data_IF_381090431571
#
_entry.id   IF_381090431571
#
_cell.length_a   1.000
_cell.length_b   1.000
_cell.length_c   1.000
_cell.angle_alpha   90.00
_cell.angle_beta   90.00
_cell.angle_gamma   90.00
#
_symmetry.space_group_name_H-M   'P 1'
#
loop_
_entity.id
_entity.type
_entity.pdbx_description
1 polymer ?
#
# COMPACT_ATOMS: atom_id res chain seq x y z
N UNK A 1 -19.30 -13.17 17.36
CA UNK A 1 -18.37 -14.08 16.40
C UNK A 1 -17.04 -13.73 17.30
N UNK A 2 -16.97 -15.31 17.94
CA UNK A 2 -15.41 -15.27 18.41
C UNK A 2 -14.43 -15.39 17.06
N UNK A 3 -13.55 -14.48 17.52
CA UNK A 3 -12.33 -14.90 15.92
C UNK A 3 -11.72 -15.91 16.52
N UNK A 4 -12.02 -16.92 15.77
CA UNK A 4 -10.72 -18.19 15.46
C UNK A 4 -9.67 -17.31 15.91
N UNK A 5 -8.82 -17.06 16.92
CA UNK A 5 -7.40 -16.65 17.28
C UNK A 5 -6.46 -17.53 16.77
N UNK A 6 -6.68 -19.36 16.36
CA UNK A 6 -5.70 -20.53 15.53
C UNK A 6 -5.76 -20.67 14.16
N UNK A 7 -6.01 -19.54 13.52
CA UNK A 7 -6.35 -20.34 12.05
C UNK A 7 -4.41 -19.89 12.02
N UNK A 8 -4.06 -20.98 11.27
CA UNK A 8 -3.03 -20.75 10.56
C UNK A 8 -3.50 -20.68 8.97
N UNK A 9 -2.81 -18.96 8.50
CA UNK A 9 -3.17 -18.33 7.28
C UNK A 9 -2.41 -19.69 6.06
N UNK A 10 -1.58 -20.40 6.39
CA UNK A 10 -1.50 -21.49 5.39
C UNK A 10 -2.46 -22.86 5.35
N UNK A 11 -3.32 -22.78 6.10
CA UNK A 11 -4.66 -23.89 6.31
C UNK A 11 -5.72 -23.01 5.37
N UNK A 12 -5.88 -21.92 4.69
CA UNK A 12 -6.67 -21.15 4.06
C UNK A 12 -6.01 -21.78 2.19
N UNK A 13 -7.36 -22.11 1.88
CA UNK A 13 -7.14 -22.32 0.38
C UNK A 13 -6.91 -21.06 -0.41
N UNK A 14 -6.25 -21.46 -1.40
CA UNK A 14 -5.92 -20.05 -2.48
C UNK A 14 -7.35 -19.93 -2.95
N UNK A 15 -7.47 -18.70 -3.15
CA UNK A 15 -8.55 -17.61 -3.75
C UNK A 15 -9.24 -18.69 -5.15
N UNK A 16 -10.21 -18.89 -5.12
CA UNK A 16 -10.89 -19.74 -6.31
C UNK A 16 -11.41 -19.60 -7.41
N UNK A 17 -9.96 -18.97 -8.02
CA UNK A 17 -10.04 -18.20 -9.21
C UNK A 17 -10.50 -18.82 -10.50
N UNK A 18 -9.94 -20.43 -10.33
CA UNK A 18 -10.69 -20.88 -11.45
C UNK A 18 -12.57 -21.34 -11.40
N UNK A 19 -13.47 -19.93 -10.26
CA UNK A 19 -14.49 -19.59 -10.46
C UNK A 19 -14.83 -18.83 -11.18
N UNK A 20 -14.15 -18.34 -11.84
CA UNK A 20 -14.08 -16.47 -12.25
C UNK A 20 -13.73 -16.92 -13.52
N UNK A 21 -14.29 -15.57 -14.67
CA UNK A 21 -13.63 -15.79 -16.05
C UNK A 21 -12.55 -15.02 -16.45
N UNK A 22 -11.50 -15.41 -15.07
CA UNK A 22 -10.27 -15.23 -15.50
C UNK A 22 -9.42 -14.32 -16.90
N UNK A 23 -9.72 -14.89 -17.72
CA UNK A 23 -9.31 -14.10 -19.30
C UNK A 23 -10.08 -12.53 -19.15
N UNK A 24 -11.16 -12.26 -18.32
CA UNK A 24 -11.49 -11.08 -18.44
C UNK A 24 -10.98 -10.42 -17.81
N UNK A 25 -10.99 -11.00 -16.43
CA UNK A 25 -10.06 -9.98 -15.66
C UNK A 25 -8.69 -9.49 -15.64
N UNK A 26 -8.01 -10.56 -16.38
CA UNK A 26 -6.85 -9.95 -17.00
C UNK A 26 -6.74 -9.42 -18.18
N UNK A 27 -7.74 -9.05 -19.08
CA UNK A 27 -7.99 -8.32 -20.22
C UNK A 27 -8.43 -6.72 -20.05
N UNK A 28 -9.16 -7.07 -19.22
CA UNK A 28 -9.41 -5.80 -18.39
C UNK A 28 -8.35 -4.24 -18.00
N UNK A 29 -7.15 -4.88 -17.64
CA UNK A 29 -6.25 -4.47 -17.31
C UNK A 29 -6.60 -3.21 -16.48
N UNK A 30 -7.22 -3.24 -15.05
CA UNK A 30 -7.95 -2.43 -14.67
C UNK A 30 -6.85 -2.73 -13.60
N UNK A 31 -5.52 -2.48 -13.27
CA UNK A 31 -4.73 -2.46 -11.94
C UNK A 31 -4.48 -1.59 -11.27
N UNK A 32 -4.21 -2.03 -9.49
CA UNK A 32 -3.93 -0.96 -8.98
C UNK A 32 -2.98 -0.75 -8.80
N UNK A 33 -1.94 -0.20 -9.84
CA UNK A 33 -0.45 0.26 -9.85
C UNK A 33 -0.15 0.05 -11.31
N UNK A 34 1.13 -0.11 -11.46
CA UNK A 34 1.41 -0.66 -12.92
C UNK A 34 1.61 -2.00 -13.22
N UNK A 35 0.28 -1.65 -14.73
CA UNK A 35 0.54 -3.34 -15.22
C UNK A 35 0.87 -3.29 -16.84
N UNK A 36 1.90 -4.14 -17.46
CA UNK A 36 2.15 -4.38 -18.60
C UNK A 36 2.07 -6.11 -19.19
N UNK A 37 1.34 -6.37 -18.27
CA UNK A 37 1.07 -8.06 -18.42
C UNK A 37 -0.07 -8.89 -18.15
N UNK A 38 -0.02 -10.66 -18.05
CA UNK A 38 -0.82 -10.94 -17.20
C UNK A 38 -0.90 -11.09 -15.61
N UNK A 39 -1.51 -10.30 -15.08
CA UNK A 39 -1.35 -9.95 -13.61
C UNK A 39 -2.89 -10.64 -13.24
N UNK A 40 -2.39 -10.85 -11.47
CA UNK A 40 -3.30 -10.76 -10.62
C UNK A 40 -2.61 -10.04 -9.17
N UNK A 41 -3.84 -10.09 -8.59
CA UNK A 41 -3.68 -9.67 -7.12
C UNK A 41 -3.45 -10.72 -6.26
N UNK A 42 -2.76 -10.41 -5.09
CA UNK A 42 -2.06 -11.10 -4.26
C UNK A 42 -2.26 -10.88 -2.81
N UNK A 43 -2.78 -11.93 -1.75
CA UNK A 43 -2.53 -11.39 -0.21
C UNK A 43 -1.51 -12.62 0.30
N UNK A 44 -0.46 -11.66 0.80
CA UNK A 44 0.58 -12.83 1.50
C UNK A 44 0.41 -12.67 2.86
N UNK A 45 -0.25 -11.49 3.62
CA UNK A 45 -0.52 -11.47 4.87
C UNK A 45 -1.65 -10.08 5.31
N UNK A 46 -2.08 -9.98 5.97
CA UNK A 46 -3.45 -9.29 6.25
C UNK A 46 -3.35 -8.82 7.74
N UNK A 47 -3.64 -7.58 8.19
CA UNK A 47 -3.84 -6.74 9.05
C UNK A 47 -2.71 -6.16 9.37
N UNK A 48 -2.97 -4.77 10.24
CA UNK A 48 -2.03 -3.75 10.38
C UNK A 48 -1.64 -3.72 12.03
N UNK A 49 -0.61 -3.64 12.86
CA UNK A 49 -0.54 -3.25 13.95
C UNK A 49 -0.70 -2.12 14.07
N UNK A 50 -0.17 -0.88 13.01
CA UNK A 50 0.00 0.87 13.25
C UNK A 50 -1.35 1.24 13.56
N UNK A 51 -1.35 2.35 14.03
CA UNK A 51 -2.38 3.57 14.79
C UNK A 51 -3.12 4.58 13.90
N UNK A 52 -2.69 4.50 12.69
CA UNK A 52 -3.19 5.23 11.72
C UNK A 52 -4.53 5.99 11.58
N UNK A 53 -4.92 6.95 11.91
CA UNK A 53 -6.48 7.47 12.39
C UNK A 53 -7.26 7.22 11.39
N UNK A 54 -6.78 7.15 9.48
CA UNK A 54 -7.94 7.23 8.84
C UNK A 54 -7.92 6.33 8.59
N UNK A 55 -6.99 5.21 9.16
CA UNK A 55 -7.28 3.86 7.82
C UNK A 55 -7.60 2.81 8.63
N UNK A 56 -8.46 1.65 7.28
CA UNK A 56 -9.49 0.94 8.16
C UNK A 56 -9.19 0.09 8.78
N UNK A 57 -7.49 -0.29 8.51
CA UNK A 57 -6.64 -1.47 8.69
C UNK A 57 -6.19 -1.58 10.14
N UNK A 58 -6.47 -0.36 10.93
CA UNK A 58 -5.68 0.51 11.95
C UNK A 58 -5.49 -0.74 13.13
N UNK A 59 -4.57 -0.77 13.86
CA UNK A 59 -4.58 -1.58 15.52
C UNK A 59 -5.34 -3.03 14.92
N UNK A 60 -5.42 -3.80 13.55
CA UNK A 60 -5.82 -5.09 13.57
C UNK A 60 -4.98 -5.98 13.75
N UNK A 61 -5.26 -7.48 14.30
CA UNK A 61 -3.67 -8.51 13.97
C UNK A 61 -3.85 -8.34 12.88
N UNK A 62 -1.90 -8.81 13.08
CA UNK A 62 -1.59 -9.05 11.63
C UNK A 62 -0.92 -11.03 11.61
N UNK A 63 -1.79 -11.35 10.69
CA UNK A 63 -1.52 -12.73 10.34
C UNK A 63 -0.61 -13.03 8.57
N UNK A 64 0.31 -13.62 8.81
CA UNK A 64 0.73 -14.05 7.50
C UNK A 64 0.81 -15.58 7.25
N UNK A 65 0.63 -15.79 5.39
CA UNK A 65 1.60 -16.84 5.34
C UNK A 65 3.12 -17.47 5.26
N UNK A 66 3.09 -18.41 5.48
CA UNK A 66 4.62 -18.61 4.94
C UNK A 66 4.91 -18.56 3.61
N UNK A 67 6.33 -18.29 3.30
CA UNK A 67 7.29 -18.04 2.15
C UNK A 67 6.76 -18.93 0.95
N UNK A 68 6.74 -20.27 1.41
CA UNK A 68 6.60 -21.77 0.93
C UNK A 68 5.17 -21.37 0.25
N UNK A 69 4.23 -21.01 1.35
CA UNK A 69 2.67 -21.02 0.72
C UNK A 69 2.47 -20.27 -0.52
N UNK A 70 3.21 -18.93 -0.53
CA UNK A 70 2.78 -17.65 -1.27
C UNK A 70 3.58 -18.20 -2.73
N UNK A 71 4.63 -18.78 -2.57
CA UNK A 71 5.10 -19.29 -3.46
C UNK A 71 4.21 -20.33 -3.87
N UNK A 72 3.93 -21.44 -3.70
CA UNK A 72 3.14 -22.22 -4.39
C UNK A 72 1.78 -21.94 -5.14
N UNK A 73 1.16 -20.58 -4.33
CA UNK A 73 0.12 -19.57 -4.99
C UNK A 73 0.75 -19.03 -6.50
N UNK A 74 1.95 -18.43 -6.32
CA UNK A 74 2.54 -17.62 -7.32
C UNK A 74 2.92 -19.20 -8.62
N UNK A 75 3.19 -20.42 -8.29
CA UNK A 75 3.35 -21.14 -9.03
C UNK A 75 2.29 -21.76 -9.86
N UNK A 76 0.93 -21.99 -8.83
CA UNK A 76 -0.30 -22.25 -9.76
C UNK A 76 -1.39 -21.38 -10.70
N UNK A 77 -0.73 -20.11 -10.13
CA UNK A 77 -1.01 -19.00 -11.34
C UNK A 77 -0.55 -18.99 -12.07
N UNK A 78 0.95 -19.31 -12.63
CA UNK A 78 1.90 -19.29 -13.56
C UNK A 78 1.16 -20.73 -14.09
N UNK A 79 1.05 -21.89 -13.95
CA UNK A 79 0.38 -23.17 -14.65
C UNK A 79 -0.57 -22.60 -14.79
N UNK A 80 -1.56 -21.94 -14.38
CA UNK A 80 -3.14 -22.04 -15.05
C UNK A 80 -3.79 -21.32 -15.93
N UNK A 81 -2.75 -20.42 -15.77
CA UNK A 81 -3.32 -19.00 -16.01
C UNK A 81 -2.03 -18.03 -17.02
N UNK A 82 -1.36 -18.56 -16.93
CA UNK A 82 0.55 -18.17 -17.38
C UNK A 82 0.46 -16.90 -17.00
N UNK A 83 -0.14 -16.35 -15.40
CA UNK A 83 0.25 -15.21 -14.85
C UNK A 83 1.60 -15.18 -14.29
N UNK A 84 2.37 -13.68 -14.89
CA UNK A 84 3.33 -13.41 -14.45
C UNK A 84 3.79 -12.35 -13.90
N UNK A 85 2.89 -11.61 -13.84
CA UNK A 85 2.59 -10.30 -12.71
C UNK A 85 1.86 -10.47 -11.37
N UNK A 86 2.19 -10.11 -10.54
CA UNK A 86 1.60 -10.24 -8.97
C UNK A 86 1.70 -8.84 -8.48
N UNK A 87 0.83 -8.25 -8.08
CA UNK A 87 0.43 -7.81 -7.00
C UNK A 87 -0.05 -7.61 -5.79
N UNK A 88 0.85 -7.37 -5.07
CA UNK A 88 0.49 -7.54 -3.20
C UNK A 88 -0.06 -6.52 -3.05
N UNK A 89 -1.46 -7.08 -2.45
CA UNK A 89 -2.41 -6.22 -2.08
C UNK A 89 -2.53 -6.19 -0.30
N UNK A 90 -0.99 -6.36 0.23
CA UNK A 90 -1.13 -6.55 1.22
C UNK A 90 -1.75 -5.25 2.42
N UNK A 91 -2.39 -5.21 3.53
CA UNK A 91 -2.31 -4.10 4.33
C UNK A 91 -1.06 -3.37 4.89
N UNK A 92 0.02 -4.41 5.24
CA UNK A 92 1.49 -3.44 5.38
C UNK A 92 2.03 -5.17 4.63
N UNK A 93 2.97 -5.19 3.43
CA UNK A 93 4.15 -6.60 3.54
C UNK A 93 5.36 -6.15 4.89
N UNK A 94 5.92 -5.35 4.94
CA UNK A 94 6.76 -4.68 6.07
C UNK A 94 6.87 -4.92 7.31
N UNK A 95 5.79 -5.32 7.50
CA UNK A 95 5.71 -5.38 9.10
C UNK A 95 6.87 -6.72 9.78
N UNK A 96 6.93 -8.07 9.34
CA UNK A 96 7.91 -8.92 9.06
C UNK A 96 9.07 -8.92 8.02
N UNK A 97 9.80 -8.11 7.87
CA UNK A 97 10.99 -8.01 6.88
C UNK A 97 11.64 -8.86 6.69
N UNK A 98 12.01 -9.91 7.35
CA UNK A 98 12.59 -11.18 7.70
C UNK A 98 12.11 -11.73 6.83
N UNK A 99 10.76 -12.01 6.79
CA UNK A 99 9.82 -13.08 6.19
C UNK A 99 9.31 -12.38 4.90
N UNK A 100 9.91 -11.32 4.51
CA UNK A 100 9.54 -10.58 3.22
C UNK A 100 11.17 -11.24 2.62
N UNK A 101 11.69 -11.09 3.26
CA UNK A 101 12.93 -11.53 2.04
C UNK A 101 12.90 -12.97 2.39
N UNK A 102 12.49 -13.57 3.10
CA UNK A 102 11.97 -15.47 2.97
C UNK A 102 11.38 -15.79 1.77
N UNK A 103 10.33 -14.81 1.39
CA UNK A 103 9.32 -14.46 -0.14
C UNK A 103 9.95 -14.28 -1.08
N UNK A 104 11.28 -13.44 -1.13
CA UNK A 104 12.14 -13.44 -2.24
C UNK A 104 12.85 -14.29 -2.65
N UNK A 105 13.47 -14.72 -1.24
CA UNK A 105 14.75 -15.79 -1.38
C UNK A 105 13.46 -17.59 -2.25
N UNK A 106 12.62 -17.64 -1.71
CA UNK A 106 11.88 -18.85 -2.43
C UNK A 106 11.72 -18.30 -3.84
N UNK A 107 10.68 -17.21 -4.02
CA UNK A 107 11.02 -16.95 -5.97
C UNK A 107 12.23 -17.47 -6.22
N UNK A 108 13.58 -16.70 -6.26
CA UNK A 108 14.82 -17.14 -6.45
C UNK A 108 15.18 -18.72 -6.84
N UNK A 109 14.80 -19.22 -5.58
CA UNK A 109 15.51 -20.33 -5.25
C UNK A 109 14.39 -21.27 -6.19
N UNK A 110 13.19 -20.83 -6.42
CA UNK A 110 12.18 -22.12 -7.35
C UNK A 110 12.23 -21.60 -8.91
N UNK A 111 13.35 -20.33 -9.11
CA UNK A 111 13.63 -19.52 -10.09
C UNK A 111 12.23 -19.32 -10.98
N UNK A 112 11.50 -18.63 -10.57
CA UNK A 112 10.36 -17.97 -10.93
C UNK A 112 10.40 -16.81 -11.48
N UNK A 113 10.22 -16.91 -13.40
CA UNK A 113 10.30 -15.52 -13.63
C UNK A 113 9.03 -14.81 -13.95
N UNK A 114 8.75 -14.20 -12.75
CA UNK A 114 8.12 -13.18 -12.85
C UNK A 114 8.84 -11.39 -12.17
N UNK A 115 7.42 -11.26 -12.57
CA UNK A 115 7.76 -9.56 -11.88
C UNK A 115 6.61 -9.17 -11.03
N UNK A 116 6.91 -8.63 -9.97
CA UNK A 116 5.69 -7.88 -8.87
C UNK A 116 5.68 -6.49 -8.32
N UNK A 117 5.00 -5.93 -7.59
CA UNK A 117 4.96 -5.26 -6.78
C UNK A 117 3.78 -4.75 -5.75
N UNK A 118 4.04 -3.41 -5.18
CA UNK A 118 3.34 -3.44 -3.69
C UNK A 118 2.86 -2.13 -3.71
N UNK A 119 1.01 -2.48 -4.63
CA UNK A 119 0.52 -0.74 -4.75
C UNK A 119 0.08 -0.39 -3.73
N UNK A 120 -0.59 -1.07 -2.76
CA UNK A 120 -0.75 -0.78 -1.07
C UNK A 120 0.14 0.67 -0.59
N UNK A 121 1.33 0.32 -0.88
CA UNK A 121 2.24 0.90 -0.14
C UNK A 121 3.09 0.17 1.15
N UNK A 122 3.96 -0.12 1.50
CA UNK A 122 4.76 0.09 2.59
C UNK A 122 5.64 1.08 3.36
N UNK A 123 5.41 0.70 4.68
CA UNK A 123 5.74 1.33 5.47
C UNK A 123 7.78 1.50 5.59
N UNK A 124 8.22 2.84 5.33
CA UNK A 124 9.15 3.33 5.45
C UNK A 124 10.29 2.97 6.76
N UNK A 125 9.88 2.83 8.01
CA UNK A 125 10.33 2.66 9.52
C UNK A 125 10.92 0.99 9.08
N UNK A 126 10.68 0.28 8.58
CA UNK A 126 11.50 -0.76 8.17
C UNK A 126 12.01 -1.40 6.87
N UNK A 127 12.29 -0.55 6.08
CA UNK A 127 13.22 -0.32 4.98
C UNK A 127 14.37 -0.49 5.05
N UNK A 128 15.33 -1.38 4.61
CA UNK A 128 16.66 -1.17 4.39
C UNK A 128 16.85 -1.60 3.30
N UNK A 129 18.19 -1.25 2.88
CA UNK A 129 19.09 -1.96 1.35
C UNK A 129 18.63 -2.94 1.41
N UNK A 130 19.20 -3.64 2.44
CA UNK A 130 18.80 -5.71 2.25
C UNK A 130 18.17 -5.89 1.34
N UNK A 131 16.83 -5.34 2.44
CA UNK A 131 15.63 -5.52 1.81
C UNK A 131 14.84 -4.92 0.03
N UNK A 132 15.00 -3.99 0.56
CA UNK A 132 15.24 -3.36 -1.30
C UNK A 132 15.68 -4.22 -2.30
N UNK A 133 17.06 -4.65 -2.04
CA UNK A 133 17.93 -5.41 -2.95
C UNK A 133 17.32 -7.17 -3.31
N UNK A 134 16.75 -7.46 -1.80
CA UNK A 134 16.36 -8.91 -2.05
C UNK A 134 15.10 -8.85 -2.66
N UNK A 135 14.15 -7.79 -2.79
CA UNK A 135 13.08 -7.94 -3.36
C UNK A 135 13.08 -7.33 -4.90
N UNK A 136 14.49 -6.38 -5.45
CA UNK A 136 14.72 -6.53 -6.82
C UNK A 136 15.11 -7.91 -7.52
N UNK A 137 15.65 -8.18 -6.50
CA UNK A 137 16.41 -9.29 -7.14
C UNK A 137 15.56 -10.87 -7.50
N UNK A 138 14.20 -10.61 -6.60
CA UNK A 138 13.01 -12.00 -6.99
C UNK A 138 12.22 -11.50 -7.73
N UNK A 139 12.53 -9.83 -8.52
CA UNK A 139 11.43 -9.54 -10.18
C UNK A 139 10.66 -8.75 -9.41
N UNK A 140 11.02 -7.44 -8.02
CA UNK A 140 10.14 -6.59 -8.14
C UNK A 140 10.47 -6.00 -8.95
N UNK A 141 9.46 -4.77 -9.50
CA UNK A 141 9.59 -3.62 -10.51
C UNK A 141 9.30 -2.48 -9.51
N UNK A 142 8.56 -2.09 -8.88
CA UNK A 142 7.56 -1.29 -8.54
C UNK A 142 7.34 -1.23 -6.89
N UNK A 143 7.80 -0.42 -6.04
CA UNK A 143 7.35 -0.30 -4.60
C UNK A 143 6.81 1.28 -4.39
N UNK A 144 5.67 1.23 -3.83
CA UNK A 144 5.14 2.27 -3.04
C UNK A 144 5.23 2.89 -1.81
N UNK A 145 5.94 3.95 -1.52
CA UNK A 145 5.94 4.56 -0.14
C UNK A 145 4.58 5.14 0.13
N UNK A 146 4.42 5.27 1.31
CA UNK A 146 3.48 5.78 1.78
C UNK A 146 3.94 7.03 3.11
N UNK A 147 4.31 8.19 2.52
CA UNK A 147 5.12 9.06 3.65
C UNK A 147 3.13 9.86 4.08
N UNK A 148 2.15 10.02 3.56
CA UNK A 148 0.91 10.68 3.86
C UNK A 148 1.22 11.63 4.14
N UNK A 149 2.02 12.27 4.67
CA UNK A 149 2.13 13.84 4.65
C UNK A 149 3.80 14.49 4.84
N UNK A 150 4.03 16.09 4.46
CA UNK A 150 5.54 15.95 4.62
C UNK A 150 4.97 16.73 5.47
N UNK A 151 4.33 17.56 6.68
CA UNK A 151 4.45 18.10 7.84
C UNK A 151 4.56 16.57 9.23
N UNK A 152 5.48 16.92 10.07
CA UNK A 152 5.53 15.96 10.79
C UNK A 152 4.49 16.13 11.96
N UNK A 153 3.85 17.65 12.43
CA UNK A 153 2.87 18.04 12.77
C UNK A 153 1.12 17.01 12.21
N UNK A 154 1.21 16.79 10.92
CA UNK A 154 0.03 15.85 10.40
C UNK A 154 0.09 14.30 10.95
N UNK A 155 1.90 13.95 10.62
CA UNK A 155 1.95 12.86 10.96
C UNK A 155 2.22 11.84 12.43
N UNK A 156 2.40 12.97 13.59
CA UNK A 156 2.58 13.11 14.73
C UNK A 156 0.98 13.07 15.28
N UNK A 157 0.64 14.38 15.44
CA UNK A 157 -1.09 14.57 15.95
C UNK A 157 -2.34 13.99 15.33
N UNK A 158 -2.37 14.05 14.20
CA UNK A 158 -3.54 14.04 13.42
C UNK A 158 -3.34 12.23 12.74
N UNK A 159 -2.63 12.27 11.90
CA UNK A 159 -2.20 10.60 11.39
C UNK A 159 -2.04 9.70 12.63
N UNK A 160 -1.15 10.12 13.68
CA UNK A 160 -0.65 8.97 14.82
C UNK A 160 0.04 8.19 13.88
N UNK A 161 1.58 8.48 12.97
CA UNK A 161 1.87 7.41 12.20
C UNK A 161 3.18 6.86 12.62
N UNK A 162 3.27 7.36 14.11
CA UNK A 162 4.04 6.78 14.98
C UNK A 162 5.42 7.21 15.25
N UNK A 163 5.94 7.34 16.17
CA UNK A 163 7.36 7.96 16.46
C UNK A 163 8.56 7.54 15.91
N UNK A 164 8.75 6.13 15.48
CA UNK A 164 9.32 5.82 14.20
C UNK A 164 9.30 5.71 13.07
N UNK A 165 8.49 6.66 12.70
CA UNK A 165 8.38 7.28 11.45
C UNK A 165 9.36 8.46 11.51
N UNK A 166 10.43 8.39 10.39
CA UNK A 166 11.00 9.48 9.71
C UNK A 166 11.03 9.48 8.68
N UNK A 167 10.66 11.24 7.97
CA UNK A 167 10.60 11.26 6.84
C UNK A 167 12.02 11.62 5.51
N UNK A 168 13.09 11.64 6.55
CA UNK A 168 14.71 11.76 6.02
C UNK A 168 14.94 10.69 5.94
N UNK A 169 14.29 9.59 6.65
CA UNK A 169 14.52 7.77 6.22
C UNK A 169 14.47 7.41 5.44
N UNK A 170 12.59 8.28 5.09
CA UNK A 170 12.00 7.63 4.08
C UNK A 170 12.48 8.33 2.63
N UNK A 171 12.82 9.08 2.61
CA UNK A 171 13.73 9.96 1.33
C UNK A 171 14.54 9.22 0.77
N UNK A 172 15.69 8.49 2.17
CA UNK A 172 17.00 7.90 1.56
C UNK A 172 16.55 6.60 1.05
N UNK A 173 15.30 5.88 1.82
CA UNK A 173 14.37 4.52 1.06
C UNK A 173 14.39 4.76 -0.44
N UNK A 174 13.57 5.82 -0.67
CA UNK A 174 13.24 6.53 -2.19
C UNK A 174 14.05 6.28 -3.04
N UNK A 175 15.72 6.82 -2.88
CA UNK A 175 16.87 7.10 -3.17
C UNK A 175 17.28 6.11 -3.41
N UNK A 176 17.48 5.12 -2.08
CA UNK A 176 18.50 3.92 -2.25
C UNK A 176 17.19 2.71 -3.39
N UNK A 177 16.17 2.73 -3.55
CA UNK A 177 14.97 2.14 -4.41
C UNK A 177 15.56 2.62 -6.12
N UNK A 178 15.27 3.70 -5.99
CA UNK A 178 16.05 4.28 -7.42
C UNK A 178 17.41 3.79 -8.14
N UNK A 179 17.89 3.60 -7.02
CA UNK A 179 19.49 3.74 -7.29
C UNK A 179 19.65 2.48 -7.43
N UNK A 180 19.08 0.95 -7.19
CA UNK A 180 18.81 -0.40 -7.43
C UNK A 180 18.04 -0.69 -8.35
N UNK A 181 17.62 0.30 -9.29
CA UNK A 181 16.74 0.12 -10.18
C UNK A 181 15.05 -0.34 -10.14
N UNK A 182 14.47 0.04 -8.87
CA UNK A 182 13.11 -0.19 -8.44
C UNK A 182 12.32 1.16 -8.97
N UNK A 183 11.31 0.83 -9.52
CA UNK A 183 10.41 1.98 -9.96
C UNK A 183 9.62 2.55 -8.33
N UNK A 184 9.51 4.03 -8.14
CA UNK A 184 8.87 4.28 -6.95
C UNK A 184 8.10 5.45 -6.89
N UNK A 185 6.83 4.61 -6.36
CA UNK A 185 5.71 5.91 -6.19
C UNK A 185 5.71 6.31 -4.89
N UNK A 186 4.91 7.32 -4.47
CA UNK A 186 4.73 8.12 -2.97
C UNK A 186 3.89 8.46 -2.59
N UNK A 187 2.72 8.04 -2.33
CA UNK A 187 0.95 8.18 -1.58
C UNK A 187 0.87 9.20 -0.81
N UNK A 188 0.41 10.60 -0.79
CA UNK A 188 -0.03 11.26 0.04
C UNK A 188 -1.46 11.20 -0.08
N UNK A 189 -2.16 11.78 1.58
CA UNK A 189 -2.94 12.18 1.54
C UNK A 189 -3.54 13.96 2.11
N UNK A 190 -4.02 14.55 1.49
CA UNK A 190 -4.50 15.72 2.13
C UNK A 190 -5.92 16.29 2.04
N UNK A 191 -6.31 17.16 2.89
CA UNK A 191 -7.85 17.52 3.05
C UNK A 191 -8.18 17.06 4.63
N UNK A 192 -7.15 16.33 5.76
CA UNK A 192 -7.26 16.05 7.02
C UNK A 192 -7.61 16.99 7.82
N UNK A 193 -8.72 16.25 8.53
CA UNK A 193 -9.10 17.01 9.70
C UNK A 193 -8.29 18.14 10.22
N UNK A 194 -8.26 19.11 10.40
CA UNK A 194 -7.27 19.95 11.42
C UNK A 194 -6.26 20.09 10.84
N UNK A 195 -5.80 19.47 9.32
CA UNK A 195 -4.39 19.81 8.57
C UNK A 195 -4.45 21.41 8.39
N UNK A 196 -3.54 22.15 8.19
CA UNK A 196 -3.44 23.43 7.81
C UNK A 196 -3.10 23.94 6.35
N UNK A 197 -3.26 24.99 5.76
CA UNK A 197 -2.73 24.88 4.00
C UNK A 197 -0.95 24.79 4.61
N UNK A 198 -0.47 25.63 5.69
CA UNK A 198 0.88 25.22 6.09
C UNK A 198 1.63 24.13 5.92
N UNK A 199 0.20 22.94 6.08
CA UNK A 199 0.92 21.33 6.27
C UNK A 199 0.75 21.33 4.76
N UNK A 200 -0.22 21.66 4.11
CA UNK A 200 -0.37 21.19 2.52
C UNK A 200 0.81 21.59 2.19
N UNK A 201 1.27 22.79 1.73
CA UNK A 201 2.77 23.52 1.42
C UNK A 201 4.06 22.40 2.08
N UNK A 202 4.01 22.42 2.94
CA UNK A 202 4.96 21.13 3.49
C UNK A 202 4.91 20.00 2.87
N UNK A 203 3.55 19.21 2.75
CA UNK A 203 3.46 18.00 2.13
C UNK A 203 3.88 17.86 0.52
N UNK A 204 3.47 19.04 -0.07
CA UNK A 204 4.19 19.49 -1.77
C UNK A 204 5.32 19.58 -1.58
N UNK A 205 6.30 20.69 -0.91
CA UNK A 205 7.85 21.10 -0.71
C UNK A 205 8.72 19.35 -0.13
N UNK A 206 8.00 18.43 0.56
CA UNK A 206 8.24 17.10 1.07
C UNK A 206 8.44 16.41 -1.01
N UNK A 207 7.43 16.45 -1.37
CA UNK A 207 7.35 15.24 -1.97
C UNK A 207 7.75 15.88 -3.82
N UNK A 208 8.20 17.42 -3.55
CA UNK A 208 9.23 17.88 -4.72
C UNK A 208 10.91 17.42 -4.27
N UNK A 209 10.86 16.83 -2.96
CA UNK A 209 11.85 16.48 -2.40
C UNK A 209 12.57 14.88 -2.78
N UNK A 210 11.15 14.22 -2.52
CA UNK A 210 11.29 13.00 -2.99
C UNK A 210 11.65 12.91 -4.90
N UNK A 211 11.15 13.48 -5.82
CA UNK A 211 10.96 13.42 -7.25
C UNK A 211 12.73 14.27 -7.13
N UNK A 212 13.14 14.58 -6.37
CA UNK A 212 14.74 14.78 -6.84
C UNK A 212 15.63 13.40 -6.32
N UNK A 213 15.29 12.78 -5.58
CA UNK A 213 15.91 11.61 -5.47
C UNK A 213 15.95 10.50 -6.21
N UNK A 214 14.84 10.65 -7.37
CA UNK A 214 14.44 9.71 -8.00
C UNK A 214 13.04 8.98 -7.45
N UNK A 215 12.31 9.49 -6.92
CA UNK A 215 11.21 8.62 -7.17
C UNK A 215 10.44 9.21 -8.14
N UNK A 216 9.85 8.20 -8.73
CA UNK A 216 9.44 7.98 -10.03
C UNK A 216 8.12 9.10 -9.98
N UNK A 217 6.88 9.01 -8.93
CA UNK A 217 5.44 9.01 -9.17
C UNK A 217 4.88 9.75 -7.60
N UNK A 218 4.52 10.60 -7.97
CA UNK A 218 3.85 11.73 -6.37
C UNK A 218 2.51 11.61 -6.81
N UNK A 219 1.30 10.89 -5.24
CA UNK A 219 0.20 10.76 -5.91
C UNK A 219 -0.26 11.44 -4.71
N UNK A 220 -1.38 12.41 -4.90
CA UNK A 220 -2.26 12.90 -3.84
C UNK A 220 -3.36 12.30 -3.91
N UNK A 221 -4.38 11.93 -2.59
CA UNK A 221 -5.64 11.46 -2.99
C UNK A 221 -6.31 12.54 -1.70
N UNK A 222 -7.15 12.81 -1.91
CA UNK A 222 -7.86 13.63 -0.89
C UNK A 222 -8.53 12.78 0.30
N UNK A 223 -8.82 13.49 1.71
CA UNK A 223 -9.08 12.60 2.31
C UNK A 223 -10.69 11.94 2.57
N UNK A 224 -10.90 10.65 2.40
CA UNK A 224 -12.34 10.74 3.00
C UNK A 224 -12.25 9.76 3.64
N UNK A 225 -13.21 9.73 4.81
CA UNK A 225 -13.65 9.16 6.08
C UNK A 225 -14.05 8.26 6.00
N UNK A 226 -13.57 6.92 6.67
CA UNK A 226 -14.08 5.76 6.74
C UNK A 226 -14.78 5.61 7.90
N UNK A 227 -16.26 4.45 7.94
CA UNK A 227 -16.78 4.63 8.87
C UNK A 227 -15.73 3.45 10.25
N UNK A 228 -15.75 3.62 11.37
CA UNK A 228 -15.37 3.07 12.80
C UNK A 228 -13.46 3.44 12.61
N UNK A 229 -13.49 4.38 11.66
CA UNK A 229 -11.80 4.96 12.44
C UNK A 229 -11.97 6.36 12.96
N UNK A 230 -10.83 6.83 13.60
CA UNK A 230 -11.11 7.71 14.66
C UNK A 230 -11.05 9.13 13.61
N UNK A 231 -10.80 9.22 12.85
CA UNK A 231 -11.63 10.71 11.65
C UNK A 231 -12.77 10.28 11.09
N UNK A 232 -13.61 9.07 11.62
CA UNK A 232 -14.96 9.00 11.06
C UNK A 232 -15.72 10.30 11.82
N UNK A 233 -15.84 9.98 13.01
CA UNK A 233 -17.09 11.19 13.60
C UNK A 233 -16.76 12.21 13.47
N UNK A 234 -15.61 13.03 13.63
CA UNK A 234 -15.28 14.59 13.54
C UNK A 234 -15.97 14.65 11.92
N UNK A 235 -15.33 14.36 11.09
CA UNK A 235 -15.84 14.04 9.91
C UNK A 235 -17.53 13.91 9.21
N UNK A 236 -17.89 12.76 9.60
CA UNK A 236 -19.34 12.04 9.37
C UNK A 236 -20.38 13.06 9.19
N UNK A 237 -20.39 14.33 9.35
CA UNK A 237 -21.29 15.73 9.15
C UNK A 237 -20.76 16.38 8.07
N UNK A 238 -20.27 16.37 7.62
CA UNK A 238 -19.88 16.76 6.32
C UNK A 238 -20.11 15.64 5.17
N UNK A 239 -20.29 15.31 5.47
CA UNK A 239 -20.88 13.83 4.08
C UNK A 239 -22.48 13.14 4.45
N UNK A 240 -23.17 13.73 5.45
CA UNK A 240 -24.70 13.49 5.60
C UNK A 240 -25.38 12.87 4.60
N UNK A 241 -25.34 13.91 3.71
CA UNK A 241 -26.11 13.76 2.48
C UNK A 241 -25.54 13.69 1.23
N UNK A 242 -23.98 12.81 1.15
CA UNK A 242 -23.67 13.02 -0.21
C UNK A 242 -23.77 11.12 -0.06
N UNK A 243 -23.87 11.21 -1.88
CA UNK A 243 -24.15 9.44 -1.62
C UNK A 243 -22.61 8.71 -1.81
N UNK A 244 -22.52 7.59 -1.22
CA UNK A 244 -20.91 6.82 -1.26
C UNK A 244 -20.67 6.52 -1.97
N UNK A 245 -20.91 6.21 -3.95
CA UNK A 245 -20.60 6.56 -4.91
C UNK A 245 -19.83 7.49 -5.10
N UNK A 246 -20.58 8.89 -4.62
CA UNK A 246 -19.92 10.38 -4.95
C UNK A 246 -18.56 10.38 -4.27
N UNK A 247 -18.42 10.04 -2.93
CA UNK A 247 -16.62 9.88 -2.18
C UNK A 247 -16.25 9.01 -2.71
N UNK A 248 -16.84 8.01 -3.34
CA UNK A 248 -15.57 6.76 -3.81
C UNK A 248 -14.95 7.17 -5.12
N UNK A 249 -15.90 7.88 -6.03
CA UNK A 249 -15.00 8.35 -7.36
C UNK A 249 -14.36 9.12 -7.44
N UNK A 250 -12.96 8.61 -7.38
CA UNK A 250 -11.63 9.58 -7.39
C UNK A 250 -11.75 10.23 -8.47
N UNK A 251 -12.73 10.88 -9.33
CA UNK A 251 -12.20 11.50 -10.14
C UNK A 251 -12.87 13.43 -10.73
N UNK A 252 -14.26 13.16 -9.78
CA UNK A 252 -14.66 14.88 -9.70
C UNK A 252 -14.53 15.09 -8.66
N UNK A 253 -13.32 16.26 -9.18
CA UNK A 253 -12.69 16.86 -7.93
C UNK A 253 -13.50 18.69 -7.83
N UNK A 254 -15.28 18.45 -8.48
CA UNK A 254 -16.05 19.16 -8.33
C UNK A 254 -16.98 18.61 -7.26
N UNK A 255 -17.11 17.51 -7.16
CA UNK A 255 -17.70 16.90 -6.24
C UNK A 255 -16.87 16.46 -4.81
N UNK A 256 -15.71 17.03 -4.56
CA UNK A 256 -14.59 16.57 -3.62
C UNK A 256 -15.14 17.81 -2.41
N UNK A 257 -15.11 17.48 -1.11
CA UNK A 257 -15.75 17.62 0.18
C UNK A 257 -14.37 18.12 1.13
N UNK A 258 -14.09 18.90 1.46
CA UNK A 258 -12.76 19.43 2.01
C UNK A 258 -13.44 19.23 3.84
N UNK A 259 -12.50 18.80 4.57
CA UNK A 259 -12.52 18.08 5.85
C UNK A 259 -11.58 19.21 6.69
N UNK A 260 -10.99 20.22 6.32
CA UNK A 260 -9.95 21.10 6.64
C UNK A 260 -10.98 22.20 6.71
N UNK A 261 -10.93 23.25 7.61
CA UNK A 261 -11.71 24.69 7.79
C UNK A 261 -10.47 25.73 6.82
N UNK A 262 -9.55 25.49 6.58
CA UNK A 262 -8.12 26.13 5.87
C UNK A 262 -8.63 26.01 4.55
N UNK A 263 -9.16 25.43 3.82
CA UNK A 263 -9.65 25.21 2.17
C UNK A 263 -11.40 24.98 1.75
N UNK A 264 -11.42 26.13 1.43
CA UNK A 264 -13.19 25.90 1.34
C UNK A 264 -13.40 25.31 -0.06
#
# INVERSE_FOLDING_TARGET
>A
LERNTKLNSDTIPFPARHLLPMENYIMAQESHGYSNGRWTSMISSRGCPYGCTFCASRKTRWVSRSATDVADEIEYCIEKWDIREFHFEDDNMTINVKRLIEICDEIKRRKLDITWQTPNGIRASRIDEEMLRAMKESGCEHVTLAPESGSPRVLEDIIQKGKDFDLDHLRDCGATAHKLGLKVAAYFVLGLPGETRKDMEMTISYARQLAKVGVDEVNFGLFIPLPATPLWEPSKHKIKDMDWLDLLTVGDLAKAVSFTDEVG
#
